data_IF_254012046558
#
_entry.id   IF_254012046558
#
_cell.length_a   1.000
_cell.length_b   1.000
_cell.length_c   1.000
_cell.angle_alpha   90.00
_cell.angle_beta   90.00
_cell.angle_gamma   90.00
#
_symmetry.space_group_name_H-M   'P 1'
#
loop_
_entity.id
_entity.type
_entity.pdbx_description
1 polymer ?
#
# COMPACT_ATOMS: atom_id res chain seq x y z
N UNK A 1 4.81 -30.26 8.72
CA UNK A 1 3.35 -29.26 8.30
C UNK A 1 3.80 -27.65 8.25
N UNK A 2 3.54 -27.32 6.64
CA UNK A 2 3.98 -26.33 5.71
C UNK A 2 2.74 -25.35 6.86
N UNK A 3 3.75 -24.65 7.50
CA UNK A 3 2.85 -22.89 8.32
C UNK A 3 3.09 -22.19 6.34
N UNK A 4 1.87 -22.49 6.06
CA UNK A 4 1.68 -21.62 4.93
C UNK A 4 2.30 -19.90 6.14
N UNK A 5 3.07 -19.36 5.87
CA UNK A 5 4.04 -18.31 6.62
C UNK A 5 2.70 -17.33 6.24
N UNK A 6 1.70 -16.70 6.88
CA UNK A 6 1.46 -15.13 7.15
C UNK A 6 2.50 -14.32 6.88
N UNK A 7 2.34 -13.68 5.84
CA UNK A 7 3.42 -12.40 5.04
C UNK A 7 3.79 -11.53 7.00
N UNK A 8 4.81 -11.38 6.89
CA UNK A 8 5.07 -10.16 8.11
C UNK A 8 4.69 -8.38 7.16
N UNK A 9 4.59 -7.78 8.31
CA UNK A 9 4.49 -6.64 7.91
C UNK A 9 5.12 -5.67 6.70
N UNK A 10 6.62 -6.05 7.04
CA UNK A 10 7.84 -6.29 6.30
C UNK A 10 7.66 -6.59 4.80
N UNK A 11 6.79 -7.52 4.96
CA UNK A 11 6.80 -8.52 2.95
C UNK A 11 5.99 -8.18 2.37
N UNK A 12 4.45 -7.80 3.35
CA UNK A 12 3.04 -6.87 2.84
C UNK A 12 3.71 -5.49 2.33
N UNK A 13 4.84 -4.63 2.95
CA UNK A 13 4.97 -3.48 3.01
C UNK A 13 5.87 -3.41 1.78
N UNK A 14 6.56 -4.45 1.28
CA UNK A 14 7.36 -4.65 -0.12
C UNK A 14 6.49 -4.82 -1.14
N UNK A 15 5.92 -5.40 -1.18
CA UNK A 15 4.46 -6.23 -1.93
C UNK A 15 3.91 -4.71 -2.65
N UNK A 16 3.63 -4.14 -1.72
CA UNK A 16 3.05 -2.70 -1.89
C UNK A 16 4.00 -2.11 -2.55
N UNK A 17 5.12 -2.07 -2.77
CA UNK A 17 6.01 -1.24 -3.12
C UNK A 17 6.31 -1.96 -4.83
N UNK A 18 6.23 -2.87 -4.86
CA UNK A 18 6.23 -3.37 -5.98
C UNK A 18 4.60 -4.00 -7.16
N UNK A 19 3.52 -3.41 -6.17
CA UNK A 19 2.60 -3.20 -7.05
C UNK A 19 2.23 -1.66 -7.16
N UNK A 20 2.97 -0.57 -6.13
CA UNK A 20 2.83 -0.10 -6.75
C UNK A 20 4.19 1.01 -7.83
N UNK A 21 5.08 0.31 -7.68
CA UNK A 21 5.73 0.51 -9.13
C UNK A 21 5.24 0.16 -10.56
N UNK A 22 3.98 -1.37 -10.71
CA UNK A 22 3.57 -1.32 -11.88
C UNK A 22 2.68 -0.80 -12.29
N UNK A 23 2.27 0.64 -10.85
CA UNK A 23 0.83 1.08 -11.20
C UNK A 23 -0.10 0.42 -10.34
N UNK A 24 -0.27 -0.58 -10.04
CA UNK A 24 -1.44 -1.12 -9.88
C UNK A 24 -1.56 -0.41 -8.23
N UNK A 25 -2.40 0.25 -7.63
CA UNK A 25 -2.62 1.09 -7.14
C UNK A 25 -3.25 1.14 -5.95
N UNK A 26 -4.65 -0.02 -6.35
CA UNK A 26 -5.38 -0.90 -5.38
C UNK A 26 -4.77 -1.91 -4.53
N UNK A 27 -3.61 -3.12 -5.37
CA UNK A 27 -3.56 -3.57 -4.72
C UNK A 27 -2.18 -3.36 -3.63
N UNK A 28 -1.60 -1.92 -4.40
CA UNK A 28 -0.55 -1.56 -3.54
C UNK A 28 -1.14 -1.29 -2.00
N UNK A 29 -2.22 -0.12 -1.95
CA UNK A 29 -3.68 0.28 -0.71
C UNK A 29 -3.52 -0.93 -0.10
N UNK A 30 -4.31 -2.36 -0.42
CA UNK A 30 -4.35 -3.26 0.08
C UNK A 30 -3.17 -3.75 0.84
N UNK A 31 -2.12 -4.24 0.26
CA UNK A 31 -0.82 -3.93 0.58
C UNK A 31 -0.30 -3.46 2.07
N UNK A 32 -0.41 -2.32 2.19
CA UNK A 32 0.04 -1.20 2.92
C UNK A 32 -0.71 -1.44 3.95
N UNK A 33 -2.20 -1.58 3.64
CA UNK A 33 -3.20 -2.08 4.84
C UNK A 33 -3.08 -2.86 5.38
N UNK A 34 -2.73 -4.38 4.85
CA UNK A 34 -2.35 -5.41 5.75
C UNK A 34 -1.14 -5.48 6.40
N UNK A 35 -0.03 -4.66 5.89
CA UNK A 35 1.00 -3.96 6.60
C UNK A 35 0.98 -3.08 7.75
N UNK A 36 -0.03 -2.50 7.59
CA UNK A 36 -0.06 -1.65 8.98
C UNK A 36 -1.11 -2.29 10.29
N UNK A 37 -2.00 -3.32 9.85
CA UNK A 37 -2.93 -3.93 10.76
C UNK A 37 -2.22 -5.09 11.66
N UNK A 38 -0.64 -5.53 10.70
CA UNK A 38 0.10 -6.17 11.62
C UNK A 38 1.18 -5.54 12.44
N UNK A 39 1.41 -4.25 12.09
CA UNK A 39 2.69 -3.10 12.75
C UNK A 39 1.86 -2.05 12.31
N UNK A 40 1.34 -0.60 13.16
CA UNK A 40 1.27 0.47 12.81
C UNK A 40 1.87 1.24 12.86
N UNK A 41 3.61 0.58 13.74
CA UNK A 41 4.36 1.97 13.00
C UNK A 41 5.36 0.99 11.91
N UNK A 42 4.91 0.39 11.08
CA UNK A 42 6.41 -0.34 9.86
C UNK A 42 5.80 1.05 9.09
N UNK A 43 6.53 1.48 8.12
CA UNK A 43 6.85 2.29 6.80
C UNK A 43 5.50 2.13 5.62
N UNK A 44 4.61 1.21 5.92
CA UNK A 44 3.61 1.46 5.25
C UNK A 44 2.51 2.49 5.35
N UNK A 45 2.54 2.93 6.78
CA UNK A 45 1.81 4.01 7.26
C UNK A 45 1.80 5.61 6.06
N UNK A 46 3.41 5.81 6.17
CA UNK A 46 3.79 7.04 5.48
C UNK A 46 3.59 6.25 3.57
N UNK A 47 3.53 4.82 3.17
CA UNK A 47 3.19 4.85 2.03
C UNK A 47 1.93 4.72 1.34
N UNK A 48 1.27 4.41 2.58
CA UNK A 48 0.09 4.46 2.23
C UNK A 48 -0.24 5.84 1.76
N UNK A 49 -0.51 7.04 2.61
CA UNK A 49 -0.15 8.36 2.58
C UNK A 49 0.75 8.76 1.60
N UNK A 50 0.88 8.63 1.30
CA UNK A 50 2.12 9.17 -0.05
C UNK A 50 0.75 8.57 -1.36
N UNK A 51 0.57 7.31 -1.34
CA UNK A 51 -0.01 6.77 -2.10
C UNK A 51 -1.41 7.81 -1.94
N UNK A 52 -2.24 8.11 -1.55
CA UNK A 52 -3.29 8.75 -1.25
C UNK A 52 -3.48 10.02 -1.66
N UNK A 53 -2.29 10.60 -1.11
CA UNK A 53 -2.19 11.60 -2.07
C UNK A 53 -1.82 11.93 -3.48
N UNK A 54 -0.99 10.79 -3.55
CA UNK A 54 -1.06 11.17 -5.67
C UNK A 54 -2.49 11.13 -6.14
N UNK A 55 -3.11 9.55 -5.58
CA UNK A 55 -4.32 9.24 -6.38
C UNK A 55 -5.43 10.64 -6.26
N UNK A 56 -5.13 11.31 -4.97
CA UNK A 56 -5.90 12.29 -4.92
C UNK A 56 -5.87 13.48 -5.80
N UNK A 57 -4.07 13.43 -5.84
CA UNK A 57 -3.67 14.89 -7.06
C UNK A 57 -4.39 14.76 -8.20
N UNK A 58 -4.72 13.37 -8.86
CA UNK A 58 -5.25 13.16 -9.69
C UNK A 58 -6.70 13.03 -10.18
N UNK A 59 -7.49 12.61 -9.00
CA UNK A 59 -9.06 12.23 -8.78
C UNK A 59 -9.27 13.82 -8.94
N UNK A 60 -8.57 14.97 -8.02
CA UNK A 60 -9.00 16.52 -8.23
C UNK A 60 -8.96 17.33 -9.59
N UNK A 61 -7.89 16.75 -10.46
CA UNK A 61 -7.68 17.27 -12.21
C UNK A 61 -9.02 16.37 -12.95
N UNK A 62 -9.60 15.00 -12.23
CA UNK A 62 -10.82 14.54 -12.76
C UNK A 62 -12.17 15.08 -13.12
N UNK A 63 -12.34 16.25 -12.00
CA UNK A 63 -13.55 17.11 -11.31
C UNK A 63 -13.56 18.19 -11.34
N UNK A 64 -12.54 18.65 -12.15
CA UNK A 64 -11.77 19.80 -12.26
C UNK A 64 -12.94 20.96 -13.58
N UNK A 65 -14.01 20.94 -14.11
CA UNK A 65 -14.78 21.18 -15.47
C UNK A 65 -13.78 23.09 -15.79
#
# INVERSE_FOLDING_TARGET
MTTEGKKTAREWYLAGNACRQQGDWQEALHCYMEAIDLDASSPAVEAKQMLENILNFYNKDAYNP
#
